data_IF_016099807800
#
_entry.id   IF_016099807800
#
_cell.length_a   1.000
_cell.length_b   1.000
_cell.length_c   1.000
_cell.angle_alpha   90.00
_cell.angle_beta   90.00
_cell.angle_gamma   90.00
#
_symmetry.space_group_name_H-M   'P 1'
#
loop_
_entity.id
_entity.type
_entity.pdbx_description
1 polymer ?
#
# COMPACT_ATOMS: atom_id res chain seq x y z
N UNK A 1 1.78 12.56 27.79
CA UNK A 1 2.69 12.31 27.26
C UNK A 1 2.51 11.43 26.75
N UNK A 2 2.47 9.95 27.16
CA UNK A 2 2.07 8.77 26.56
C UNK A 2 1.29 8.36 25.19
N UNK A 3 0.43 9.29 25.27
CA UNK A 3 -0.71 8.77 23.97
C UNK A 3 -0.20 9.50 22.83
N UNK A 4 0.91 10.83 23.07
CA UNK A 4 1.26 11.71 22.03
C UNK A 4 2.26 11.01 21.32
N UNK A 5 2.89 10.07 21.78
CA UNK A 5 4.65 9.64 21.47
C UNK A 5 3.73 8.29 20.74
N UNK A 6 2.90 7.22 21.08
CA UNK A 6 1.63 5.99 20.95
C UNK A 6 1.73 6.62 18.95
N UNK A 7 1.00 8.01 18.80
CA UNK A 7 0.21 8.27 17.68
C UNK A 7 1.45 8.63 16.78
N UNK A 8 2.80 9.89 17.22
CA UNK A 8 3.55 9.33 16.73
C UNK A 8 4.85 8.15 16.20
N UNK A 9 4.31 7.43 16.74
CA UNK A 9 4.89 5.96 16.58
C UNK A 9 4.29 5.41 15.10
N UNK A 10 2.81 4.97 15.75
CA UNK A 10 2.09 5.11 14.33
C UNK A 10 1.83 5.45 13.32
N UNK A 11 2.17 6.86 12.99
CA UNK A 11 2.42 7.71 12.14
C UNK A 11 3.42 7.24 11.17
N UNK A 12 4.54 7.21 11.90
CA UNK A 12 6.22 6.70 11.50
C UNK A 12 5.80 5.35 11.11
N UNK A 13 5.64 4.67 11.32
CA UNK A 13 5.65 3.08 10.69
C UNK A 13 4.18 3.10 9.85
N UNK A 14 3.31 4.14 9.60
CA UNK A 14 1.93 4.01 8.76
C UNK A 14 3.61 4.72 7.41
N UNK A 15 4.19 5.71 7.59
CA UNK A 15 4.82 6.58 6.24
C UNK A 15 5.87 5.30 5.88
N UNK A 16 6.33 4.95 6.83
CA UNK A 16 7.21 4.04 6.37
C UNK A 16 6.34 3.00 5.26
N UNK A 17 5.35 2.47 5.88
CA UNK A 17 4.88 1.04 5.49
C UNK A 17 4.09 1.77 3.73
N UNK A 18 3.54 2.98 3.64
CA UNK A 18 3.16 3.87 2.74
C UNK A 18 4.31 3.99 1.80
N UNK A 19 5.71 4.37 1.73
CA UNK A 19 6.35 4.84 1.10
C UNK A 19 7.44 2.69 0.27
N UNK A 20 6.92 1.96 1.47
CA UNK A 20 7.20 0.44 0.35
C UNK A 20 6.10 0.33 -0.13
N UNK A 21 5.01 0.79 0.11
CA UNK A 21 4.15 -0.14 -0.70
C UNK A 21 3.51 0.80 -2.35
N UNK A 22 4.45 2.31 -2.12
CA UNK A 22 4.60 2.85 -3.15
C UNK A 22 5.78 2.46 -4.13
N UNK A 23 6.72 2.65 -3.87
CA UNK A 23 7.67 1.48 -4.26
C UNK A 23 7.35 0.42 -4.84
N UNK A 24 6.60 -0.57 -4.34
CA UNK A 24 6.35 -1.93 -4.96
C UNK A 24 5.09 -1.82 -5.90
N UNK A 25 4.16 -0.86 -5.80
CA UNK A 25 3.37 -0.30 -7.11
C UNK A 25 3.99 0.47 -7.89
N UNK A 26 5.17 0.89 -8.28
CA UNK A 26 5.83 1.77 -9.32
C UNK A 26 6.39 0.59 -9.96
N UNK A 27 7.12 -0.16 -8.93
CA UNK A 27 7.79 -1.63 -9.43
C UNK A 27 6.93 -2.33 -10.72
N UNK A 28 5.49 -2.66 -10.18
CA UNK A 28 4.53 -3.44 -10.63
C UNK A 28 4.58 -2.63 -12.14
N UNK A 29 3.85 -1.67 -12.16
CA UNK A 29 3.15 -0.95 -12.97
C UNK A 29 4.31 -0.55 -14.16
N UNK A 30 5.75 -0.84 -13.67
CA UNK A 30 6.38 -0.62 -14.74
C UNK A 30 6.90 -1.77 -15.19
N UNK A 31 6.50 -3.30 -14.95
CA UNK A 31 6.85 -4.37 -14.78
C UNK A 31 5.83 -4.48 -15.90
N UNK A 32 4.35 -4.10 -15.38
CA UNK A 32 3.59 -4.59 -16.48
C UNK A 32 3.50 -3.70 -17.91
N UNK A 33 4.10 -2.46 -17.53
CA UNK A 33 3.95 -1.43 -19.43
C UNK A 33 4.60 -2.12 -19.68
N UNK A 34 6.21 -2.81 -19.35
CA UNK A 34 7.29 -3.51 -20.72
C UNK A 34 6.59 -4.53 -21.27
N UNK A 35 5.63 -5.26 -20.49
CA UNK A 35 5.01 -6.58 -20.66
C UNK A 35 4.17 -6.21 -21.83
N UNK A 36 3.14 -4.76 -21.89
CA UNK A 36 2.33 -4.21 -22.84
C UNK A 36 3.00 -4.19 -24.37
N UNK A 37 4.35 -3.31 -24.01
CA UNK A 37 4.90 -3.31 -25.20
C UNK A 37 5.36 -4.11 -25.98
N UNK A 38 5.71 -4.98 -25.30
CA UNK A 38 6.43 -6.31 -26.17
C UNK A 38 5.11 -7.32 -26.59
N UNK A 39 3.99 -6.47 -26.74
CA UNK A 39 2.51 -7.35 -27.41
C UNK A 39 2.25 -8.78 -26.38
N UNK A 40 2.86 -9.24 -25.42
CA UNK A 40 2.92 -10.75 -25.27
C UNK A 40 2.03 -10.28 -24.00
N UNK A 41 0.69 -10.37 -24.17
CA UNK A 41 -0.76 -10.37 -23.38
C UNK A 41 -0.69 -12.07 -22.96
N UNK A 42 0.65 -12.20 -22.24
CA UNK A 42 1.00 -13.94 -21.69
C UNK A 42 0.36 -13.83 -20.05
N UNK A 43 -0.24 -14.65 -19.47
CA UNK A 43 -0.17 -15.04 -18.32
C UNK A 43 0.32 -14.17 -16.82
N UNK A 44 1.55 -13.84 -17.04
CA UNK A 44 2.22 -13.21 -16.59
C UNK A 44 1.88 -11.70 -16.66
N UNK A 45 0.87 -11.14 -17.14
CA UNK A 45 0.33 -9.66 -17.40
C UNK A 45 -0.84 -9.89 -16.57
N UNK A 46 -1.90 -10.70 -16.64
CA UNK A 46 -2.61 -10.93 -15.64
C UNK A 46 -2.36 -11.30 -14.37
N UNK A 47 -1.30 -11.94 -13.85
CA UNK A 47 -0.37 -11.79 -12.73
C UNK A 47 -0.36 -10.69 -12.41
N UNK A 48 0.74 -10.04 -12.99
CA UNK A 48 0.66 -8.50 -12.85
C UNK A 48 0.01 -7.61 -11.99
N UNK A 49 -1.63 -8.00 -13.09
CA UNK A 49 -2.79 -6.87 -12.77
C UNK A 49 -3.47 -7.50 -11.64
N UNK A 50 -3.28 -9.02 -11.04
CA UNK A 50 -3.94 -9.38 -10.04
C UNK A 50 -3.67 -9.13 -8.73
N UNK A 51 -1.65 -8.87 -9.21
CA UNK A 51 -0.93 -9.13 -7.77
C UNK A 51 -0.78 -7.40 -7.37
N UNK A 52 -1.35 -6.50 -8.32
CA UNK A 52 -1.51 -4.94 -8.32
C UNK A 52 -2.97 -5.20 -7.42
N UNK A 53 -3.83 -5.22 -7.48
CA UNK A 53 -5.23 -5.53 -6.84
C UNK A 53 -4.91 -6.06 -5.41
N UNK A 54 -4.05 -6.87 -5.53
CA UNK A 54 -3.67 -7.48 -3.66
C UNK A 54 -2.95 -6.26 -3.07
N UNK A 55 -2.16 -5.85 -3.81
CA UNK A 55 -1.70 -4.59 -3.08
C UNK A 55 -1.99 -3.33 -2.78
N UNK A 56 -3.22 -2.95 -3.69
CA UNK A 56 -4.28 -2.14 -3.44
C UNK A 56 -5.06 -2.92 -1.99
N UNK A 57 -5.74 -3.44 -2.26
CA UNK A 57 -6.32 -3.90 -1.09
C UNK A 57 -5.48 -4.11 0.28
N UNK A 58 -4.01 -4.72 0.80
CA UNK A 58 -2.92 -4.36 1.33
C UNK A 58 -2.92 -2.60 2.08
N UNK A 59 -2.98 -2.17 1.22
CA UNK A 59 -3.12 -0.46 1.24
C UNK A 59 -3.99 -0.08 1.96
N UNK A 60 -5.06 -0.74 1.22
CA UNK A 60 -6.68 0.37 1.88
C UNK A 60 -6.60 -0.25 3.13
N UNK A 61 -6.60 -2.41 3.82
CA UNK A 61 -6.45 -2.10 5.00
C UNK A 61 -5.63 -2.00 6.05
N UNK A 62 -4.25 -1.68 5.56
CA UNK A 62 -3.28 -0.54 6.22
C UNK A 62 -4.09 0.58 6.48
N UNK A 63 -4.26 1.61 5.69
CA UNK A 63 -5.10 3.01 5.98
C UNK A 63 -6.06 2.75 6.44
N UNK A 64 -6.86 1.93 6.65
CA UNK A 64 -8.43 1.42 7.16
C UNK A 64 -8.16 1.59 8.89
N UNK A 65 -6.67 0.53 8.87
CA UNK A 65 -6.50 0.25 10.39
C UNK A 65 -5.92 1.50 10.99
N UNK A 66 -4.87 2.49 10.58
CA UNK A 66 -4.68 2.94 10.86
C UNK A 66 -5.74 4.55 11.26
N UNK A 67 -6.65 4.49 10.36
CA UNK A 67 -7.89 5.73 10.61
C UNK A 67 -8.44 4.80 11.85
N UNK A 68 -8.93 3.82 11.74
CA UNK A 68 -9.61 3.27 12.65
C UNK A 68 -8.31 3.57 14.14
N UNK A 69 -7.51 3.37 14.46
CA UNK A 69 -6.64 3.65 15.51
C UNK A 69 -6.32 5.12 15.66
N UNK A 70 -6.80 6.09 14.63
CA UNK A 70 -6.53 7.48 14.72
C UNK A 70 -8.36 8.03 15.93
N UNK A 71 -9.17 7.61 14.90
CA UNK A 71 -10.45 7.40 15.56
C UNK A 71 -11.05 7.05 16.93
N UNK A 72 -10.09 6.24 17.58
CA UNK A 72 -10.13 5.33 18.79
C UNK A 72 -9.61 6.90 19.40
N UNK A 73 -8.41 7.30 19.15
CA UNK A 73 -7.99 8.61 19.58
C UNK A 73 -8.75 9.70 19.99
N UNK A 74 -9.53 10.69 18.48
CA UNK A 74 -10.36 11.97 18.79
C UNK A 74 -11.27 11.21 19.17
N UNK A 75 -11.81 10.02 19.73
CA UNK A 75 -12.93 10.08 19.96
C UNK A 75 -12.84 10.21 21.63
N UNK A 76 -12.00 10.24 22.51
CA UNK A 76 -11.58 10.22 24.09
C UNK A 76 -11.08 11.58 24.25
#
# INVERSE_FOLDING_TARGET
MAKIDRIKEVLNTLRVAMSIAFGILVLLVGSIIKRYDANNIDIIFWLGVVLTFVILFIIVTVVLKISAKTKEIEGL
#
